data_IF_583844498484
#
_entry.id   IF_583844498484
#
_cell.length_a   1.000
_cell.length_b   1.000
_cell.length_c   1.000
_cell.angle_alpha   90.00
_cell.angle_beta   90.00
_cell.angle_gamma   90.00
#
_symmetry.space_group_name_H-M   'P 1'
#
loop_
_entity.id
_entity.type
_entity.pdbx_description
1 polymer ?
#
# COMPACT_ATOMS: atom_id res chain seq x y z
N UNK A 1 27.79 -18.48 16.18
CA UNK A 1 26.35 -18.10 16.31
C UNK A 1 25.73 -19.11 16.52
N UNK A 2 24.41 -18.73 17.38
CA UNK A 2 23.42 -19.48 17.92
C UNK A 2 22.62 -20.09 16.80
N UNK A 3 22.00 -21.38 16.39
CA UNK A 3 20.82 -21.69 15.77
C UNK A 3 19.50 -20.50 15.80
N UNK A 4 19.18 -19.85 16.38
CA UNK A 4 18.07 -19.24 16.72
C UNK A 4 18.38 -17.94 15.98
N UNK A 5 19.57 -17.44 15.80
CA UNK A 5 20.03 -15.75 14.96
C UNK A 5 20.47 -16.45 13.45
N UNK A 6 20.46 -17.57 13.35
CA UNK A 6 21.14 -18.38 12.16
C UNK A 6 19.28 -18.16 10.90
N UNK A 7 18.27 -18.97 11.84
CA UNK A 7 17.04 -19.01 11.61
C UNK A 7 16.07 -17.53 11.38
N UNK A 8 16.49 -16.85 12.28
CA UNK A 8 16.25 -15.44 12.36
C UNK A 8 16.32 -14.54 11.29
N UNK A 9 17.47 -14.75 10.73
CA UNK A 9 17.95 -14.14 9.55
C UNK A 9 17.33 -14.42 8.54
N UNK A 10 17.28 -15.63 8.19
CA UNK A 10 16.80 -16.51 6.77
C UNK A 10 15.36 -15.96 7.01
N UNK A 11 14.68 -16.32 8.36
CA UNK A 11 13.28 -15.34 8.18
C UNK A 11 12.83 -14.03 7.72
N UNK A 12 13.66 -13.32 8.51
CA UNK A 12 13.53 -11.53 7.97
C UNK A 12 14.21 -11.70 6.16
N UNK A 13 14.98 -12.69 5.63
CA UNK A 13 14.91 -12.40 4.22
C UNK A 13 13.96 -12.88 3.57
N UNK A 14 13.48 -14.19 3.82
CA UNK A 14 12.31 -14.48 3.02
C UNK A 14 11.41 -13.75 3.44
N UNK A 15 10.95 -12.92 4.55
CA UNK A 15 9.81 -12.05 4.83
C UNK A 15 10.04 -10.80 3.79
N UNK A 16 11.46 -10.37 3.62
CA UNK A 16 11.93 -9.43 2.52
C UNK A 16 11.84 -9.23 1.01
N UNK A 17 12.05 -10.83 0.60
CA UNK A 17 11.76 -11.46 -0.35
C UNK A 17 10.00 -11.27 -1.00
N UNK A 18 9.75 -11.49 -0.03
CA UNK A 18 7.95 -11.83 0.06
C UNK A 18 6.52 -10.90 0.25
N UNK A 19 7.26 -9.84 0.81
CA UNK A 19 6.18 -8.57 1.36
C UNK A 19 5.48 -7.66 0.64
N UNK A 20 5.79 -8.10 -0.73
CA UNK A 20 4.90 -7.89 -1.94
C UNK A 20 4.84 -6.37 -2.21
N UNK A 21 6.34 -5.52 -2.46
CA UNK A 21 6.20 -4.44 -2.86
C UNK A 21 6.96 -4.70 -4.20
N UNK A 22 7.28 -4.03 -5.19
CA UNK A 22 7.63 -4.23 -6.61
C UNK A 22 8.71 -4.06 -7.30
N UNK A 23 9.15 -2.83 -6.56
CA UNK A 23 10.53 -2.94 -6.95
C UNK A 23 11.35 -1.54 -6.58
N UNK A 24 11.37 -1.09 -4.63
CA UNK A 24 12.20 -0.31 -3.81
C UNK A 24 12.99 -1.14 -2.86
N UNK A 25 13.37 -2.46 -3.67
CA UNK A 25 13.90 -3.19 -2.38
C UNK A 25 15.39 -2.18 -2.80
N UNK A 26 16.05 -1.16 -2.01
CA UNK A 26 17.51 -0.91 -2.43
C UNK A 26 18.37 -2.11 -2.33
N UNK A 27 18.31 -3.44 -3.18
CA UNK A 27 19.44 -3.38 -2.95
C UNK A 27 21.19 -2.83 -3.42
N UNK A 28 21.15 -2.50 -1.98
CA UNK A 28 22.51 -1.91 -1.76
C UNK A 28 23.66 -2.95 -1.98
N UNK A 29 24.56 -2.84 -2.50
CA UNK A 29 25.53 -3.39 -2.58
C UNK A 29 26.10 -4.36 -1.43
N UNK A 30 25.58 -4.09 -0.13
CA UNK A 30 25.96 -3.77 1.17
C UNK A 30 24.90 -4.91 1.86
N UNK A 31 23.57 -5.38 0.84
CA UNK A 31 23.28 -6.49 1.52
C UNK A 31 21.76 -5.63 2.02
N UNK A 32 21.18 -4.37 2.42
CA UNK A 32 20.33 -3.51 3.21
C UNK A 32 18.96 -4.25 2.45
N UNK A 33 18.40 -4.21 3.61
CA UNK A 33 17.17 -4.87 3.79
C UNK A 33 15.88 -4.10 3.60
N UNK A 34 15.57 -2.68 3.06
CA UNK A 34 14.82 -1.57 3.37
C UNK A 34 13.88 -1.65 2.71
N UNK A 35 12.56 -1.35 2.79
CA UNK A 35 11.52 -0.99 2.18
C UNK A 35 11.22 0.47 1.97
N UNK A 36 11.34 0.90 1.17
CA UNK A 36 10.63 2.48 0.31
C UNK A 36 9.40 3.04 0.76
N UNK A 37 8.57 1.99 0.67
CA UNK A 37 7.11 1.82 0.54
C UNK A 37 6.32 1.92 2.00
N UNK A 38 7.27 0.45 2.37
CA UNK A 38 6.70 0.49 3.81
C UNK A 38 7.56 1.35 4.82
N UNK A 39 8.73 1.90 4.52
CA UNK A 39 9.29 2.55 5.33
C UNK A 39 10.51 1.78 6.13
N UNK A 40 10.34 0.22 6.08
CA UNK A 40 10.60 -0.64 7.23
C UNK A 40 12.12 -1.08 7.19
N UNK A 41 12.94 -1.49 7.78
CA UNK A 41 14.27 -1.77 8.19
C UNK A 41 13.91 -3.27 8.66
N UNK A 42 13.99 -4.47 7.79
CA UNK A 42 14.14 -5.81 8.12
C UNK A 42 15.28 -6.46 8.64
N UNK A 43 16.13 -5.93 8.67
CA UNK A 43 17.41 -5.93 9.31
C UNK A 43 17.42 -5.51 10.74
N UNK A 44 17.31 -4.20 11.33
CA UNK A 44 17.50 -2.97 12.04
C UNK A 44 16.30 -3.37 12.64
N UNK A 45 15.06 -3.35 12.50
CA UNK A 45 13.55 -3.36 12.61
C UNK A 45 13.15 -4.55 13.94
N UNK A 46 12.70 -4.52 15.04
CA UNK A 46 12.15 -5.54 15.94
C UNK A 46 10.86 -5.75 15.35
N UNK A 47 10.49 -7.54 15.42
CA UNK A 47 9.62 -8.04 14.91
C UNK A 47 8.21 -7.03 15.08
N UNK A 48 8.13 -6.57 16.54
CA UNK A 48 6.92 -5.77 17.26
C UNK A 48 6.60 -4.61 16.06
N UNK A 49 8.18 -3.97 15.81
CA UNK A 49 7.44 -2.63 14.90
C UNK A 49 7.43 -3.16 13.08
N UNK A 50 8.05 -4.18 12.99
CA UNK A 50 7.80 -4.33 11.56
C UNK A 50 6.41 -5.23 11.52
N UNK A 51 5.67 -5.50 12.52
CA UNK A 51 4.14 -5.80 12.70
C UNK A 51 3.37 -4.60 12.71
N UNK A 52 3.97 -3.90 13.37
CA UNK A 52 2.99 -2.73 13.87
C UNK A 52 2.68 -1.80 12.22
N UNK A 53 3.92 -1.70 11.57
CA UNK A 53 4.17 -0.52 10.40
C UNK A 53 2.74 -1.73 8.93
N UNK A 54 3.23 -2.83 9.53
CA UNK A 54 2.29 -3.99 8.01
C UNK A 54 1.02 -4.07 8.34
N UNK A 55 0.86 -3.58 9.28
CA UNK A 55 -0.94 -3.46 9.86
C UNK A 55 -1.33 -2.61 9.74
N UNK A 56 -0.80 -1.56 9.94
CA UNK A 56 -1.03 -0.02 9.45
C UNK A 56 -0.99 0.10 7.90
N UNK A 57 0.20 -0.85 7.14
CA UNK A 57 0.04 -0.35 5.67
C UNK A 57 -1.23 -1.20 5.13
N UNK A 58 -1.63 -2.59 5.79
CA UNK A 58 -2.73 -3.09 5.47
C UNK A 58 -4.34 -2.39 5.57
N UNK A 59 -4.20 -1.85 6.69
CA UNK A 59 -5.38 -0.80 6.66
C UNK A 59 -5.75 0.12 5.76
N UNK A 60 -4.44 0.33 5.17
CA UNK A 60 -4.36 1.93 4.37
C UNK A 60 -5.22 1.58 3.08
N UNK A 61 -4.26 0.48 2.75
CA UNK A 61 -4.53 -0.10 1.45
C UNK A 61 -6.33 -0.93 1.41
N UNK A 62 -6.75 -1.02 2.54
CA UNK A 62 -8.52 -1.53 2.85
C UNK A 62 -9.20 0.05 2.69
N UNK A 63 -8.96 0.93 2.93
CA UNK A 63 -9.61 2.35 3.42
C UNK A 63 -9.79 3.04 1.57
N UNK A 64 -8.47 2.55 1.32
CA UNK A 64 -8.23 3.29 -0.41
C UNK A 64 -9.30 2.37 -0.89
N UNK A 65 -9.22 1.57 -1.37
CA UNK A 65 -10.16 0.36 -1.89
C UNK A 65 -11.71 1.03 -1.50
N UNK A 66 -12.46 1.12 -0.28
CA UNK A 66 -13.50 1.24 -0.37
C UNK A 66 -13.64 3.00 -0.52
N UNK A 67 -13.14 3.69 -0.43
CA UNK A 67 -13.16 5.01 -0.85
C UNK A 67 -13.28 5.51 -2.34
N UNK A 68 -12.22 4.27 -3.40
CA UNK A 68 -12.72 4.30 -4.68
C UNK A 68 -14.17 3.63 -5.22
N UNK A 69 -14.74 2.52 -4.64
CA UNK A 69 -15.72 1.77 -4.59
C UNK A 69 -17.01 2.27 -4.77
N UNK A 70 -16.82 3.69 -3.66
CA UNK A 70 -18.02 4.71 -2.99
C UNK A 70 -18.24 5.87 -4.22
N UNK A 71 -17.03 6.20 -5.19
CA UNK A 71 -17.10 7.55 -6.13
C UNK A 71 -17.37 6.52 -7.38
N UNK A 72 -17.63 5.71 -7.36
CA UNK A 72 -17.99 5.23 -8.42
C UNK A 72 -20.22 4.87 -8.85
N UNK A 73 -20.39 5.61 -7.94
CA UNK A 73 -21.80 5.33 -7.98
C UNK A 73 -22.18 6.76 -9.61
N UNK A 74 -23.07 6.27 -10.49
CA UNK A 74 -23.13 7.00 -11.57
C UNK A 74 -24.59 8.05 -11.24
N UNK A 75 -24.33 9.27 -11.44
CA UNK A 75 -25.27 10.68 -11.10
C UNK A 75 -26.61 10.29 -11.35
N UNK A 76 -27.40 9.73 -10.94
CA UNK A 76 -28.86 9.36 -11.51
C UNK A 76 -29.44 10.67 -11.23
N UNK A 77 -29.73 11.42 -12.66
CA UNK A 77 -30.36 12.72 -12.06
C UNK A 77 -30.04 14.14 -12.54
N UNK A 78 -29.96 14.93 -13.26
CA UNK A 78 -31.59 15.62 -14.14
C UNK A 78 -30.94 15.72 -15.44
N UNK A 79 -31.51 15.31 -16.31
CA UNK A 79 -32.12 15.76 -17.76
C UNK A 79 -33.05 16.95 -17.59
N UNK A 80 -32.84 18.41 -17.46
CA UNK A 80 -33.99 19.18 -17.29
C UNK A 80 -34.41 19.44 -19.04
N UNK A 81 -35.58 19.84 -19.14
CA UNK A 81 -36.13 19.88 -20.76
C UNK A 81 -35.80 21.27 -21.11
N UNK A 82 -34.95 21.72 -21.73
CA UNK A 82 -35.03 22.75 -22.85
C UNK A 82 -35.59 22.93 -23.14
N UNK A 83 -36.75 24.05 -22.73
CA UNK A 83 -38.14 24.39 -23.36
C UNK A 83 -37.50 25.55 -24.76
N UNK A 84 -37.15 25.44 -25.50
CA UNK A 84 -37.43 26.49 -27.19
C UNK A 84 -38.22 27.73 -26.60
N UNK A 85 -37.74 28.69 -26.67
CA UNK A 85 -38.72 30.13 -26.17
C UNK A 85 -38.53 30.84 -28.08
N UNK A 86 -38.85 31.16 -28.76
CA UNK A 86 -38.81 31.39 -30.01
C UNK A 86 -38.75 32.54 -29.78
N UNK A 87 -37.86 33.95 -29.90
CA UNK A 87 -38.25 35.30 -29.96
C UNK A 87 -38.08 35.43 -31.42
N UNK A 88 -39.46 36.25 -32.00
CA UNK A 88 -39.33 37.18 -33.34
C UNK A 88 -39.33 38.65 -32.38
N UNK A 89 -38.69 39.58 -32.77
CA UNK A 89 -38.81 40.72 -32.56
C UNK A 89 -38.34 41.60 -33.66
#
# INVERSE_FOLDING_TARGET
MSQLLLENKELRELLWINHGHDFHALYGDDGEMQCAECHVDFKRHSPELITQIWKTNYNRKLNQKKENDTSNTPNAGSNQPTTLVNSQD
#
